data_IF_297139821924
#
_entry.id   IF_297139821924
#
_cell.length_a   1.000
_cell.length_b   1.000
_cell.length_c   1.000
_cell.angle_alpha   90.00
_cell.angle_beta   90.00
_cell.angle_gamma   90.00
#
_symmetry.space_group_name_H-M   'P 1'
#
loop_
_entity.id
_entity.type
_entity.pdbx_description
1 polymer ?
#
# COMPACT_ATOMS: atom_id res chain seq x y z
N UNK A 1 -8.22 -3.80 -14.79
CA UNK A 1 -7.91 -2.35 -14.00
C UNK A 1 -7.45 -2.80 -12.68
N UNK A 2 -6.31 -1.90 -12.32
CA UNK A 2 -5.45 -2.10 -11.16
C UNK A 2 -6.56 -1.09 -9.99
N UNK A 3 -6.30 -2.13 -8.77
CA UNK A 3 -6.75 -1.18 -7.47
C UNK A 3 -5.95 0.01 -7.63
N UNK A 4 -6.35 0.90 -7.67
CA UNK A 4 -5.92 2.22 -7.44
C UNK A 4 -5.76 2.23 -5.76
N UNK A 5 -5.11 2.29 -5.08
CA UNK A 5 -4.98 3.05 -3.60
C UNK A 5 -5.73 4.87 -3.43
N UNK A 6 -6.24 4.58 -2.13
CA UNK A 6 -6.78 6.35 -2.33
C UNK A 6 -4.95 7.02 -1.17
N UNK A 7 -4.66 7.92 -2.05
CA UNK A 7 -3.31 7.82 -1.12
C UNK A 7 -3.17 9.52 -0.70
N UNK A 8 -4.47 10.10 -1.34
CA UNK A 8 -4.75 11.37 -1.04
C UNK A 8 -5.45 11.62 0.68
N UNK A 9 -5.76 10.42 0.93
CA UNK A 9 -6.44 10.48 2.70
C UNK A 9 -5.14 10.39 3.48
N UNK A 10 -5.41 11.87 4.59
CA UNK A 10 -4.31 11.77 5.59
C UNK A 10 -3.73 10.82 6.17
N UNK A 11 -4.89 9.46 6.34
CA UNK A 11 -4.78 8.16 7.02
C UNK A 11 -3.50 7.62 6.41
N UNK A 12 -3.05 7.53 5.27
CA UNK A 12 -1.79 7.13 4.75
C UNK A 12 -0.66 7.58 5.21
N UNK A 13 -0.38 8.86 5.81
CA UNK A 13 0.54 9.14 6.21
C UNK A 13 0.93 9.20 7.71
N UNK A 14 1.85 8.61 7.98
CA UNK A 14 2.04 8.55 9.43
C UNK A 14 3.84 9.47 9.69
N UNK A 15 3.91 9.87 11.40
CA UNK A 15 4.38 11.01 11.24
C UNK A 15 6.25 10.20 11.64
N UNK A 16 5.74 8.68 11.97
CA UNK A 16 6.91 7.92 12.49
C UNK A 16 7.48 7.07 11.31
N UNK A 17 8.83 6.94 10.62
CA UNK A 17 8.93 5.98 9.75
C UNK A 17 9.04 5.18 10.02
N UNK A 18 8.50 3.99 9.32
CA UNK A 18 8.32 2.53 9.68
C UNK A 18 8.84 1.79 8.34
N UNK A 19 9.77 0.56 8.36
CA UNK A 19 10.13 -0.45 7.46
C UNK A 19 8.71 -0.97 6.55
N UNK A 20 9.50 -0.44 5.13
CA UNK A 20 7.96 -1.17 4.44
C UNK A 20 8.13 -2.65 4.55
N UNK A 21 6.65 -3.06 4.42
CA UNK A 21 6.76 -5.00 4.28
C UNK A 21 7.25 -5.50 3.62
N UNK A 22 7.03 -4.47 2.29
CA UNK A 22 7.81 -5.31 0.90
C UNK A 22 9.51 -5.11 0.79
N UNK A 23 9.77 -4.00 0.77
CA UNK A 23 11.26 -3.69 0.06
C UNK A 23 12.03 -3.39 1.57
N UNK A 24 11.46 -3.29 2.88
CA UNK A 24 12.27 -3.25 3.91
C UNK A 24 13.20 -1.82 4.49
N UNK A 25 12.89 -0.63 3.44
CA UNK A 25 13.32 0.76 3.46
C UNK A 25 12.45 1.25 3.86
N UNK A 26 12.79 2.47 4.81
CA UNK A 26 11.77 3.39 5.70
C UNK A 26 10.78 3.99 5.15
N UNK A 27 9.38 4.15 5.29
CA UNK A 27 8.75 4.60 4.49
C UNK A 27 7.51 5.42 5.84
N UNK A 28 6.98 6.78 5.49
CA UNK A 28 5.97 7.33 6.40
C UNK A 28 4.87 6.75 5.95
N UNK A 29 4.62 6.01 4.47
CA UNK A 29 3.42 6.11 3.81
C UNK A 29 3.21 4.80 4.23
N UNK A 30 1.56 4.48 4.35
CA UNK A 30 0.97 3.63 4.55
C UNK A 30 -0.20 3.02 4.03
N UNK A 31 -0.30 1.80 3.35
CA UNK A 31 -1.60 1.48 2.55
C UNK A 31 -3.22 1.31 3.44
N UNK A 32 -3.89 0.79 2.96
CA UNK A 32 -5.32 1.18 3.32
C UNK A 32 -5.81 0.23 4.84
N UNK A 33 -4.92 -0.50 5.07
CA UNK A 33 -4.89 -1.58 6.03
C UNK A 33 -4.30 -1.27 7.30
N UNK A 34 -3.49 0.24 6.97
CA UNK A 34 -2.13 0.96 8.19
C UNK A 34 -1.23 0.57 8.01
N UNK A 35 -0.73 -0.83 7.38
CA UNK A 35 0.61 -1.67 7.02
C UNK A 35 1.86 -0.18 6.22
N UNK A 36 2.86 -0.38 6.73
CA UNK A 36 3.76 0.70 6.28
C UNK A 36 4.09 0.04 4.67
N UNK A 37 4.04 0.74 3.91
CA UNK A 37 4.27 0.38 2.07
C UNK A 37 4.41 1.80 1.61
N UNK A 38 6.01 1.66 0.82
CA UNK A 38 5.62 2.70 0.07
C UNK A 38 4.50 2.98 -1.39
N UNK A 39 3.93 3.72 -1.95
CA UNK A 39 2.90 3.76 -2.86
C UNK A 39 3.41 2.98 -4.07
N UNK A 40 4.21 2.39 -4.81
CA UNK A 40 4.57 1.83 -5.54
C UNK A 40 4.62 0.40 -5.37
N UNK A 41 5.31 0.31 -3.98
CA UNK A 41 5.40 -0.88 -3.39
C UNK A 41 4.11 -1.85 -3.51
N UNK A 42 3.08 -1.38 -2.84
CA UNK A 42 1.67 -1.41 -2.34
C UNK A 42 1.03 -1.69 -3.96
N UNK A 43 1.06 -0.82 -4.58
CA UNK A 43 0.48 -0.71 -6.20
C UNK A 43 1.03 -2.19 -6.93
N UNK A 44 2.58 -2.22 -6.91
CA UNK A 44 2.94 -3.70 -7.38
C UNK A 44 2.72 -4.85 -6.92
N UNK A 45 2.53 -4.64 -5.56
CA UNK A 45 2.22 -5.62 -4.67
C UNK A 45 0.97 -6.46 -5.50
N UNK A 46 -0.51 -5.37 -4.79
CA UNK A 46 -1.58 -5.95 -5.75
C UNK A 46 -1.74 -6.28 -6.85
N UNK A 47 -1.12 -5.22 -8.05
CA UNK A 47 -0.87 -5.56 -9.13
C UNK A 47 -0.55 -7.48 -8.98
N UNK A 48 0.69 -7.90 -8.89
CA UNK A 48 0.66 -9.00 -8.41
C UNK A 48 0.19 -10.42 -7.62
N UNK A 49 -0.68 -9.63 -6.81
CA UNK A 49 -1.43 -10.31 -5.87
C UNK A 49 -3.12 -10.15 -6.56
N UNK A 50 -3.53 -9.48 -6.93
CA UNK A 50 -5.00 -8.76 -7.92
C UNK A 50 -5.24 -10.76 -8.23
N UNK A 51 -5.58 -11.79 -7.38
CA UNK A 51 -6.99 -12.34 -7.63
C UNK A 51 -8.12 -12.21 -8.10
N UNK A 52 -8.64 -12.51 -9.28
CA UNK A 52 -9.87 -11.81 -9.51
C UNK A 52 -10.78 -11.67 -8.58
N UNK A 53 -11.10 -10.91 -7.46
CA UNK A 53 -12.16 -11.00 -6.58
C UNK A 53 -13.23 -11.07 -7.16
N UNK A 54 -13.18 -12.81 -7.51
CA UNK A 54 -15.24 -12.71 -7.12
C UNK A 54 -16.23 -11.66 -6.95
N UNK A 55 -16.54 -11.58 -8.18
CA UNK A 55 -18.41 -10.45 -8.25
C UNK A 55 -19.30 -11.82 -8.31
N UNK A 56 -19.18 -12.25 -7.10
CA UNK A 56 -20.73 -13.01 -6.71
C UNK A 56 -21.98 -12.17 -6.80
#
# INVERSE_FOLDING_TARGET
MGAHFDWSDKKHWSPRPEPCGICAKPTNLRSDRGKPAHKVCAETWTDQHTKPTDKS
#
